data_IF_775905523980
#
_entry.id   IF_775905523980
#
_cell.length_a   1.000
_cell.length_b   1.000
_cell.length_c   1.000
_cell.angle_alpha   90.00
_cell.angle_beta   90.00
_cell.angle_gamma   90.00
#
_symmetry.space_group_name_H-M   'P 1'
#
loop_
_entity.id
_entity.type
_entity.pdbx_description
1 polymer ?
#
# COMPACT_ATOMS: atom_id res chain seq x y z
N UNK A 1 25.97 8.39 5.06
CA UNK A 1 26.23 8.19 6.34
C UNK A 1 24.61 7.67 7.40
N UNK A 2 24.45 5.97 7.58
CA UNK A 2 24.06 5.68 8.48
C UNK A 2 23.78 5.57 9.92
N UNK A 3 22.47 6.07 10.42
CA UNK A 3 22.61 6.42 12.06
C UNK A 3 21.58 5.58 12.41
N UNK A 4 21.90 5.08 13.08
CA UNK A 4 21.86 3.97 14.22
C UNK A 4 20.41 4.86 15.14
N UNK A 5 19.09 4.57 15.84
CA UNK A 5 18.76 5.23 16.92
C UNK A 5 19.30 4.11 17.99
N UNK A 6 19.87 4.74 18.77
CA UNK A 6 20.51 3.86 19.67
C UNK A 6 19.78 3.40 20.78
N UNK A 7 18.77 4.38 21.38
CA UNK A 7 17.81 4.00 22.59
C UNK A 7 16.59 3.52 22.31
N UNK A 8 15.90 4.29 21.12
CA UNK A 8 14.25 4.37 21.45
C UNK A 8 13.88 4.69 19.59
N UNK A 9 12.53 5.45 19.50
CA UNK A 9 12.09 6.10 18.44
C UNK A 9 12.38 7.37 18.73
N UNK A 10 12.31 7.96 17.47
CA UNK A 10 12.21 9.31 16.88
C UNK A 10 10.85 10.12 16.88
N UNK A 11 10.62 10.58 18.20
CA UNK A 11 8.68 11.15 18.48
C UNK A 11 8.62 12.48 17.56
N UNK A 12 7.85 12.34 17.04
CA UNK A 12 7.58 13.69 16.44
C UNK A 12 6.01 14.22 16.76
N UNK A 13 5.67 15.15 17.70
CA UNK A 13 4.65 15.64 18.89
C UNK A 13 4.35 17.06 18.71
N UNK A 14 5.24 17.70 17.88
CA UNK A 14 4.68 19.22 17.42
C UNK A 14 3.48 19.22 16.49
N UNK A 15 2.51 20.38 16.91
CA UNK A 15 1.85 20.82 16.22
C UNK A 15 2.67 22.42 15.34
N UNK A 16 2.33 22.45 13.57
CA UNK A 16 2.69 23.44 13.04
C UNK A 16 1.44 24.22 12.72
N UNK A 17 1.27 24.85 11.32
CA UNK A 17 0.16 25.28 10.96
C UNK A 17 0.44 25.19 9.48
N UNK A 18 -0.12 25.40 8.57
CA UNK A 18 -0.11 25.71 7.49
C UNK A 18 0.80 26.46 6.56
N UNK A 19 0.78 27.64 7.55
CA UNK A 19 1.72 28.40 6.72
C UNK A 19 3.29 28.67 7.55
N UNK A 20 3.20 27.66 8.41
CA UNK A 20 4.77 27.38 9.31
C UNK A 20 4.73 25.72 9.69
N UNK A 21 4.81 24.77 8.47
CA UNK A 21 4.96 23.42 8.87
C UNK A 21 6.59 23.54 9.36
N UNK A 22 6.08 22.01 10.22
CA UNK A 22 8.21 21.70 10.20
C UNK A 22 8.23 20.82 9.12
N UNK A 23 9.93 20.19 9.40
CA UNK A 23 10.19 19.60 8.17
C UNK A 23 11.04 19.21 8.57
N UNK A 24 11.53 17.65 8.37
CA UNK A 24 12.46 17.04 8.37
C UNK A 24 13.13 16.53 7.01
N UNK A 25 14.03 16.13 6.05
CA UNK A 25 14.64 15.80 5.74
C UNK A 25 16.08 15.76 4.95
N UNK A 26 16.49 14.76 4.27
CA UNK A 26 17.47 14.70 3.92
C UNK A 26 18.78 16.39 3.43
N UNK A 27 20.00 16.30 3.59
CA UNK A 27 20.38 17.42 3.31
C UNK A 27 20.65 17.66 1.34
N UNK A 28 20.30 18.15 0.86
CA UNK A 28 20.33 18.23 -0.39
C UNK A 28 19.91 16.71 -1.07
N UNK A 29 20.62 15.77 -2.06
CA UNK A 29 20.41 14.52 -2.14
C UNK A 29 21.23 13.73 -1.49
N UNK A 30 21.57 13.79 -0.59
CA UNK A 30 22.44 13.21 0.43
C UNK A 30 21.27 11.50 0.62
N UNK A 31 22.40 10.76 0.72
CA UNK A 31 20.93 9.29 1.22
C UNK A 31 21.34 9.38 2.45
N UNK A 32 20.24 9.62 3.25
CA UNK A 32 19.95 9.14 4.69
C UNK A 32 19.21 7.72 4.97
N UNK A 33 20.05 7.19 5.50
CA UNK A 33 19.28 5.97 6.32
C UNK A 33 19.18 5.81 8.18
N UNK A 34 18.21 5.40 8.23
CA UNK A 34 17.80 5.42 9.99
C UNK A 34 17.59 4.37 10.23
N UNK A 35 18.32 3.32 10.90
CA UNK A 35 18.38 1.77 10.82
C UNK A 35 17.97 1.55 12.84
N UNK A 36 16.60 0.50 12.79
CA UNK A 36 15.71 0.77 14.39
C UNK A 36 16.69 -1.12 15.11
N UNK A 37 17.39 -1.54 14.50
CA UNK A 37 17.80 -2.81 14.90
C UNK A 37 17.88 -2.49 16.35
N UNK A 38 18.37 -1.64 17.12
CA UNK A 38 18.29 -1.16 18.58
C UNK A 38 17.49 -1.01 19.34
N UNK A 39 15.54 -1.23 18.81
CA UNK A 39 14.91 -0.33 19.15
C UNK A 39 14.11 -1.61 20.06
N UNK A 40 13.20 -1.46 21.23
CA UNK A 40 12.60 -2.61 22.20
C UNK A 40 12.25 -3.58 21.09
N UNK A 41 11.92 -4.81 21.07
CA UNK A 41 10.92 -5.78 20.57
C UNK A 41 11.36 -5.94 19.12
N UNK A 42 13.18 -5.37 18.54
CA UNK A 42 12.78 -5.53 17.14
C UNK A 42 14.40 -6.60 17.04
N UNK A 43 13.71 -7.92 16.41
CA UNK A 43 12.18 -8.02 16.08
C UNK A 43 11.41 -8.77 17.35
N UNK A 44 10.44 -8.31 17.53
CA UNK A 44 9.91 -9.14 18.92
C UNK A 44 9.44 -10.58 18.28
N UNK A 45 9.32 -11.60 19.46
CA UNK A 45 9.23 -12.81 19.32
C UNK A 45 8.09 -13.05 18.95
N UNK A 46 8.10 -14.51 18.76
CA UNK A 46 6.57 -15.21 18.06
C UNK A 46 5.75 -14.75 19.26
N UNK A 47 3.96 -14.28 18.97
CA UNK A 47 3.32 -14.23 19.92
C UNK A 47 3.74 -12.91 20.97
N UNK A 48 4.65 -12.25 21.09
CA UNK A 48 4.98 -11.14 21.87
C UNK A 48 4.44 -9.57 21.32
N UNK A 49 3.82 -9.00 22.42
CA UNK A 49 3.06 -7.60 21.75
C UNK A 49 4.19 -6.50 21.67
N UNK A 50 4.18 -5.79 20.90
CA UNK A 50 4.69 -4.06 21.22
C UNK A 50 4.21 -3.12 21.82
N UNK A 51 4.18 -2.03 22.72
CA UNK A 51 3.83 -0.92 23.43
C UNK A 51 4.06 -0.10 22.15
N UNK A 52 2.50 0.59 22.75
CA UNK A 52 2.19 1.28 21.26
C UNK A 52 3.44 2.97 21.47
N UNK A 53 3.92 2.68 22.35
CA UNK A 53 4.86 3.93 22.71
C UNK A 53 6.11 3.49 21.72
N UNK A 54 6.84 2.23 21.53
CA UNK A 54 7.83 1.59 21.27
C UNK A 54 7.52 1.79 19.81
N UNK A 55 6.64 1.62 18.80
CA UNK A 55 6.41 1.22 17.74
C UNK A 55 7.11 2.50 16.59
N UNK A 56 7.42 2.51 15.75
CA UNK A 56 8.26 3.00 14.38
C UNK A 56 9.40 4.09 14.79
N UNK A 57 9.87 3.66 13.98
CA UNK A 57 11.43 4.23 14.18
C UNK A 57 11.03 5.91 14.01
N UNK A 58 10.47 6.39 13.23
CA UNK A 58 9.46 7.44 13.13
C UNK A 58 8.38 7.71 13.99
N UNK A 59 8.23 7.75 15.04
CA UNK A 59 6.57 7.80 15.75
C UNK A 59 6.33 9.24 15.99
N UNK A 60 5.32 9.06 15.08
CA UNK A 60 4.75 10.29 14.68
C UNK A 60 3.09 10.40 15.80
N UNK A 61 2.69 11.26 16.63
CA UNK A 61 1.58 11.23 17.64
C UNK A 61 1.30 12.46 17.91
N UNK A 62 0.22 12.83 17.53
CA UNK A 62 -1.03 14.09 18.05
C UNK A 62 0.10 15.52 17.28
N UNK A 63 0.74 15.17 16.12
CA UNK A 63 1.69 15.78 15.54
C UNK A 63 0.94 16.50 13.86
N UNK A 64 1.02 17.51 13.93
CA UNK A 64 0.30 18.37 13.30
C UNK A 64 1.28 19.05 11.94
N UNK A 65 0.89 19.24 10.60
CA UNK A 65 2.38 19.72 9.55
C UNK A 65 2.95 19.97 9.78
N UNK A 66 3.65 18.49 9.31
CA UNK A 66 4.80 17.86 9.11
C UNK A 66 5.33 17.64 7.66
N UNK A 67 6.05 17.77 7.44
CA UNK A 67 7.02 17.24 6.24
C UNK A 67 7.83 16.25 6.47
N UNK A 68 7.83 15.39 6.21
CA UNK A 68 8.62 14.13 5.96
C UNK A 68 9.22 13.77 4.65
N UNK A 69 10.62 14.28 4.23
CA UNK A 69 10.76 13.99 2.90
C UNK A 69 12.14 13.29 2.67
N UNK A 70 12.47 12.39 1.85
CA UNK A 70 13.73 11.59 1.11
C UNK A 70 14.14 11.21 2.80
N UNK A 71 13.84 9.97 3.00
CA UNK A 71 14.77 9.45 4.21
C UNK A 71 14.21 7.90 3.96
N UNK A 72 15.38 6.96 3.94
CA UNK A 72 15.00 5.45 4.04
C UNK A 72 15.16 4.95 6.15
N UNK A 73 14.02 4.22 6.07
CA UNK A 73 13.73 3.66 7.81
C UNK A 73 13.88 2.13 7.34
N UNK A 74 15.14 1.45 7.74
CA UNK A 74 15.12 0.47 8.28
C UNK A 74 15.59 -0.38 9.13
N UNK A 75 14.57 -1.48 9.29
CA UNK A 75 15.08 -3.24 10.60
C UNK A 75 14.48 -2.18 11.58
N UNK A 76 13.55 -1.72 11.77
CA UNK A 76 12.51 -0.94 13.11
C UNK A 76 11.42 -2.01 12.87
N UNK A 77 10.95 -1.76 14.33
CA UNK A 77 9.62 -2.55 14.49
C UNK A 77 8.95 -2.15 13.22
N UNK A 78 8.37 -0.95 13.40
CA UNK A 78 7.73 -0.46 11.83
C UNK A 78 9.13 0.93 11.41
N UNK A 79 8.54 0.86 10.24
CA UNK A 79 9.48 1.89 9.61
C UNK A 79 8.91 3.42 10.35
N UNK A 80 7.70 3.81 10.03
CA UNK A 80 6.53 4.86 10.53
C UNK A 80 5.54 4.05 10.75
N UNK A 81 5.36 4.82 12.37
CA UNK A 81 4.18 4.77 13.11
C UNK A 81 3.61 6.12 13.36
N UNK A 82 2.39 6.28 12.71
CA UNK A 82 1.53 7.41 12.85
C UNK A 82 0.38 7.20 13.62
N UNK A 83 -0.23 7.99 14.52
CA UNK A 83 -1.30 7.98 15.30
C UNK A 83 -2.19 9.49 15.85
N UNK A 84 -3.31 9.33 15.77
CA UNK A 84 -4.19 10.86 16.06
C UNK A 84 -3.00 11.97 15.46
N UNK A 85 -3.41 11.73 14.08
CA UNK A 85 -2.39 12.70 13.16
C UNK A 85 -2.68 13.49 11.85
N UNK A 86 -2.62 14.72 11.66
CA UNK A 86 -3.11 15.14 10.82
C UNK A 86 -2.50 16.41 10.49
N UNK A 87 -3.11 16.62 8.66
CA UNK A 87 -2.34 17.48 7.50
C UNK A 87 -0.77 17.01 7.65
N UNK A 88 -0.44 16.27 7.88
CA UNK A 88 1.07 15.94 7.55
C UNK A 88 1.18 15.43 6.15
N UNK A 89 2.16 15.86 5.97
CA UNK A 89 2.93 15.70 4.84
C UNK A 89 4.23 14.45 4.56
N UNK A 90 4.15 13.36 3.79
CA UNK A 90 5.52 12.06 3.72
C UNK A 90 5.33 11.80 2.13
N UNK A 91 6.92 12.47 1.55
CA UNK A 91 7.54 12.21 0.40
C UNK A 91 8.86 11.38 0.51
N UNK A 92 8.41 10.69 -0.60
CA UNK A 92 9.66 9.97 -0.87
C UNK A 92 10.35 9.38 0.20
N UNK A 93 9.83 9.10 1.22
CA UNK A 93 10.12 7.69 2.37
C UNK A 93 10.42 6.46 1.55
N UNK A 94 11.32 6.15 2.12
CA UNK A 94 11.56 4.42 1.63
C UNK A 94 11.65 3.66 3.09
N UNK A 95 10.83 2.65 3.27
CA UNK A 95 10.47 1.69 4.28
C UNK A 95 10.96 0.47 4.08
N UNK A 96 11.88 -0.79 4.42
CA UNK A 96 12.26 -1.71 3.88
C UNK A 96 12.67 -2.29 5.02
N UNK A 97 12.47 -3.85 4.96
CA UNK A 97 13.09 -4.55 6.38
C UNK A 97 12.55 -4.49 7.53
N UNK A 98 11.64 -3.66 7.85
CA UNK A 98 11.07 -3.68 9.10
C UNK A 98 10.41 -5.49 9.33
N UNK A 99 10.29 -4.89 10.93
CA UNK A 99 9.64 -6.37 11.51
C UNK A 99 8.21 -6.12 11.75
N UNK A 100 7.60 -5.42 11.27
CA UNK A 100 6.24 -5.31 11.17
C UNK A 100 6.14 -4.01 9.79
N UNK A 101 4.74 -3.83 9.79
CA UNK A 101 4.14 -2.63 8.29
C UNK A 101 5.45 -2.08 8.22
N UNK A 102 5.83 -1.13 7.35
CA UNK A 102 6.82 -0.03 6.68
C UNK A 102 5.82 1.11 7.02
N UNK A 103 4.96 1.49 6.91
CA UNK A 103 4.50 2.81 7.22
C UNK A 103 3.02 2.44 7.65
N UNK A 104 2.80 2.86 8.64
CA UNK A 104 1.08 2.70 9.69
C UNK A 104 0.64 3.80 10.01
N UNK A 105 -0.39 3.94 10.00
CA UNK A 105 -1.39 5.26 10.55
C UNK A 105 -2.58 4.14 11.23
N UNK A 106 -2.68 4.78 12.21
CA UNK A 106 -3.96 4.56 12.80
C UNK A 106 -4.89 5.35 14.13
N UNK A 107 -6.10 5.02 14.46
CA UNK A 107 -7.03 6.16 15.39
C UNK A 107 -7.70 7.47 14.05
N UNK A 108 -7.39 8.77 14.63
CA UNK A 108 -8.10 9.56 14.28
C UNK A 108 -6.62 9.87 12.85
N UNK A 109 -6.75 10.00 11.49
CA UNK A 109 -6.24 10.45 10.83
C UNK A 109 -7.16 11.08 9.83
N UNK A 110 -6.45 11.94 9.38
CA UNK A 110 -7.27 12.92 8.71
C UNK A 110 -6.51 14.06 7.49
N UNK A 111 -6.39 14.35 6.51
CA UNK A 111 -5.61 15.18 5.82
C UNK A 111 -4.15 15.14 5.57
N UNK A 112 -3.93 13.75 5.47
CA UNK A 112 -2.66 13.12 5.35
C UNK A 112 -2.38 12.80 4.20
N UNK A 113 -0.96 13.18 3.81
CA UNK A 113 -0.35 12.72 2.15
C UNK A 113 0.38 11.67 2.15
N UNK A 114 0.26 10.95 1.61
CA UNK A 114 1.33 9.83 1.72
C UNK A 114 2.27 9.80 -0.21
N UNK A 115 3.03 10.02 -0.79
CA UNK A 115 3.21 10.55 -2.09
C UNK A 115 5.28 9.72 -1.97
N UNK A 116 4.72 9.50 -3.18
CA UNK A 116 5.98 8.62 -3.63
C UNK A 116 6.80 7.78 -2.54
N UNK A 117 6.35 7.05 -1.53
CA UNK A 117 6.53 6.13 -0.71
C UNK A 117 7.23 4.65 -1.60
N UNK A 118 8.51 4.12 -1.09
CA UNK A 118 9.33 2.92 -1.54
C UNK A 118 9.41 2.13 -0.24
N UNK A 119 8.07 0.92 0.28
CA UNK A 119 7.53 0.33 0.86
C UNK A 119 7.96 -1.33 0.86
N UNK A 120 9.33 -2.23 0.88
CA UNK A 120 9.45 -3.53 0.91
C UNK A 120 10.12 -4.47 1.68
N UNK A 121 9.86 -5.31 1.12
CA UNK A 121 10.60 -6.67 2.25
C UNK A 121 10.27 -6.75 3.65
N UNK A 122 9.13 -5.90 4.16
CA UNK A 122 8.97 -5.77 5.85
C UNK A 122 8.09 -7.39 6.04
N UNK A 123 8.13 -7.64 6.98
CA UNK A 123 7.96 -8.74 7.43
C UNK A 123 7.84 -8.77 9.14
N UNK A 124 6.79 -9.62 9.99
CA UNK A 124 6.38 -9.73 10.83
C UNK A 124 7.07 -11.42 11.69
N UNK A 125 8.30 -11.75 11.83
CA UNK A 125 8.24 -12.97 12.83
C UNK A 125 7.55 -12.63 13.86
N UNK A 126 6.68 -11.90 14.72
CA UNK A 126 6.10 -12.33 15.97
C UNK A 126 4.43 -12.68 15.42
N UNK A 127 4.06 -12.48 14.35
CA UNK A 127 2.81 -13.08 14.13
C UNK A 127 2.71 -13.98 12.62
N UNK A 128 4.14 -14.25 12.38
CA UNK A 128 4.38 -15.45 11.07
C UNK A 128 4.20 -14.72 9.89
N UNK A 129 4.34 -13.28 9.60
CA UNK A 129 3.88 -12.58 8.59
C UNK A 129 2.46 -12.10 7.94
N UNK A 130 1.90 -12.05 9.08
CA UNK A 130 0.72 -11.79 8.67
C UNK A 130 0.27 -10.35 9.39
N UNK A 131 0.95 -9.35 9.76
CA UNK A 131 1.05 -8.02 10.11
C UNK A 131 1.58 -6.94 9.49
N UNK A 132 3.18 -7.59 8.39
CA UNK A 132 3.91 -6.42 8.16
C UNK A 132 3.45 -6.10 6.56
N UNK A 133 2.76 -5.50 6.27
CA UNK A 133 1.69 -4.62 5.03
C UNK A 133 3.22 -3.83 5.08
N UNK A 134 3.24 -3.34 3.69
CA UNK A 134 4.05 -2.13 3.09
C UNK A 134 3.18 -0.53 3.43
N UNK A 135 2.14 -0.18 3.62
CA UNK A 135 1.34 0.57 3.83
C UNK A 135 0.14 0.63 4.73
N UNK A 136 -0.32 1.10 5.75
CA UNK A 136 -1.43 0.65 6.52
C UNK A 136 -1.93 1.77 7.39
N UNK A 137 -3.31 2.10 6.91
CA UNK A 137 -4.23 3.03 7.32
C UNK A 137 -5.27 2.22 8.01
N UNK A 138 -4.93 2.02 9.18
CA UNK A 138 -5.97 0.68 10.09
C UNK A 138 -6.74 1.37 11.27
N UNK A 139 -7.53 0.85 11.60
CA UNK A 139 -8.21 1.00 12.99
C UNK A 139 -8.44 2.11 13.20
N UNK A 140 -9.33 3.03 12.79
CA UNK A 140 -9.14 4.48 12.66
C UNK A 140 -10.63 5.12 11.97
N UNK A 141 -10.75 6.39 11.54
CA UNK A 141 -11.16 7.06 11.04
C UNK A 141 -10.81 8.54 11.09
N UNK A 142 -11.31 9.42 9.68
CA UNK A 142 -10.60 10.92 9.11
C UNK A 142 -10.92 10.60 7.80
N UNK A 143 -11.00 12.04 7.63
CA UNK A 143 -11.22 12.21 5.52
C UNK A 143 -9.91 12.74 5.29
N UNK A 144 -9.89 12.58 4.12
CA UNK A 144 -8.84 13.69 3.25
C UNK A 144 -7.13 13.00 3.14
N UNK A 145 -6.94 11.72 3.29
CA UNK A 145 -5.77 10.81 3.45
C UNK A 145 -5.72 10.29 2.06
N UNK A 146 -4.91 10.56 1.58
CA UNK A 146 -4.45 10.12 0.06
C UNK A 146 -3.11 9.45 0.01
N UNK A 147 -3.05 8.37 -0.88
CA UNK A 147 -1.56 7.67 -0.94
C UNK A 147 -1.67 7.48 -2.48
N UNK A 148 -0.42 7.83 -2.96
CA UNK A 148 -0.27 8.59 -4.20
C UNK A 148 1.13 7.78 -4.87
N UNK A 149 1.31 7.32 -5.81
CA UNK A 149 2.43 7.18 -7.06
C UNK A 149 4.23 5.77 -5.86
N UNK A 150 2.92 5.47 -4.61
CA UNK A 150 3.87 4.55 -3.98
C UNK A 150 4.43 3.25 -4.70
N UNK A 151 5.46 2.84 -4.65
CA UNK A 151 6.18 1.18 -4.74
C UNK A 151 6.04 0.26 -3.77
N UNK A 152 5.05 -0.31 -3.57
CA UNK A 152 5.09 -1.40 -2.65
C UNK A 152 5.19 -2.66 -2.72
N UNK A 153 6.52 -3.88 -2.03
CA UNK A 153 6.49 -5.28 -2.57
C UNK A 153 7.11 -5.90 -1.82
N UNK A 154 7.34 -7.30 -1.84
CA UNK A 154 7.80 -8.32 -1.26
C UNK A 154 7.50 -7.87 0.29
N UNK A 155 6.53 -7.32 1.01
CA UNK A 155 5.78 -7.49 2.10
C UNK A 155 5.35 -8.77 2.29
N UNK A 156 5.47 -9.03 3.70
CA UNK A 156 4.69 -10.31 4.21
C UNK A 156 3.32 -10.65 3.96
N UNK A 157 2.47 -9.28 4.58
CA UNK A 157 1.05 -9.88 4.27
C UNK A 157 0.71 -9.04 3.15
N UNK A 158 0.09 -7.40 3.50
CA UNK A 158 -0.41 -6.81 2.23
C UNK A 158 0.72 -6.15 1.59
N UNK A 159 -0.24 -5.08 0.54
CA UNK A 159 0.68 -3.70 0.09
C UNK A 159 -0.21 -3.01 1.06
N UNK A 160 -1.08 -2.51 0.45
CA UNK A 160 -2.07 -1.14 1.02
C UNK A 160 -3.40 -2.38 2.43
N UNK A 161 -3.13 -2.01 2.73
CA UNK A 161 -4.19 -2.57 3.95
C UNK A 161 -5.20 -1.16 4.51
N UNK A 162 -6.26 -1.35 4.72
CA UNK A 162 -7.60 -0.11 5.37
C UNK A 162 -8.31 -0.74 6.59
N UNK A 163 -7.94 -2.57 6.69
CA UNK A 163 -8.10 -3.20 8.06
C UNK A 163 -9.13 -2.00 8.67
N UNK A 164 -10.16 -2.34 8.84
CA UNK A 164 -11.08 -1.61 10.35
C UNK A 164 -10.70 0.21 10.15
N UNK A 165 -10.92 0.48 8.94
CA UNK A 165 -10.82 2.42 8.96
C UNK A 165 -12.08 2.48 8.36
N UNK A 166 -12.52 3.24 8.95
CA UNK A 166 -14.16 3.86 8.85
C UNK A 166 -14.20 5.38 8.11
N UNK A 167 -13.18 5.62 7.14
CA UNK A 167 -13.55 6.65 6.48
C UNK A 167 -13.11 6.58 4.84
N UNK A 168 -13.09 7.59 4.13
CA UNK A 168 -12.84 7.38 2.98
C UNK A 168 -11.03 7.59 2.53
N UNK A 169 -10.57 6.86 1.89
CA UNK A 169 -9.53 7.06 1.14
C UNK A 169 -9.09 7.23 -0.01
N UNK A 170 -8.50 7.81 -0.67
CA UNK A 170 -7.67 8.26 -1.76
C UNK A 170 -6.86 7.61 -2.44
N UNK A 171 -6.69 6.24 -3.33
CA UNK A 171 -5.37 5.48 -3.42
C UNK A 171 -5.11 5.87 -5.14
N UNK A 172 -4.12 6.54 -5.51
CA UNK A 172 -3.71 6.88 -6.88
C UNK A 172 -2.51 6.48 -7.63
N UNK A 173 -2.51 5.72 -8.92
CA UNK A 173 -1.47 5.66 -9.13
C UNK A 173 -0.06 4.93 -8.66
N UNK A 174 -0.44 3.81 -8.28
CA UNK A 174 0.49 2.91 -7.41
C UNK A 174 0.94 1.38 -8.28
N UNK A 175 2.11 1.28 -7.58
CA UNK A 175 2.67 0.01 -8.25
C UNK A 175 2.85 -0.84 -7.35
N UNK A 176 2.16 -2.12 -7.68
CA UNK A 176 1.90 -3.07 -6.15
C UNK A 176 2.46 -4.52 -6.33
N UNK A 177 2.65 -5.00 -6.52
CA UNK A 177 3.66 -6.56 -6.85
C UNK A 177 4.53 -7.48 -5.55
N UNK A 178 4.60 -8.52 -5.71
CA UNK A 178 5.27 -9.58 -5.04
C UNK A 178 5.10 -9.50 -3.78
N UNK A 179 4.03 -8.86 -3.01
CA UNK A 179 3.47 -9.12 -1.48
C UNK A 179 3.01 -10.47 -1.08
N UNK A 180 2.48 -10.90 -0.35
CA UNK A 180 2.07 -12.15 0.03
C UNK A 180 2.73 -13.68 0.21
N UNK A 181 4.03 -13.36 0.07
CA UNK A 181 4.83 -14.88 -0.64
C UNK A 181 6.01 -14.88 1.11
N UNK A 182 5.70 -16.33 1.42
CA UNK A 182 7.29 -16.70 2.82
C UNK A 182 7.92 -16.79 2.04
N UNK A 183 8.81 -15.39 1.77
CA UNK A 183 10.53 -14.94 2.54
C UNK A 183 10.95 -15.11 3.45
N UNK A 184 10.46 -15.25 4.50
CA UNK A 184 10.75 -15.25 5.91
C UNK A 184 10.93 -16.98 6.44
N UNK A 185 10.41 -17.82 5.41
CA UNK A 185 10.67 -19.16 6.14
C UNK A 185 9.78 -19.51 6.89
N UNK A 186 8.47 -18.80 7.60
CA UNK A 186 7.64 -18.71 8.75
C UNK A 186 6.77 -19.76 8.62
N UNK A 187 6.40 -20.60 9.35
CA UNK A 187 5.61 -22.19 9.95
C UNK A 187 4.77 -22.27 10.71
N UNK A 188 3.33 -22.20 10.88
CA UNK A 188 2.90 -21.87 9.16
C UNK A 188 2.66 -20.02 8.96
N UNK A 189 2.99 -19.82 7.78
CA UNK A 189 2.92 -18.29 7.35
C UNK A 189 1.28 -18.47 7.00
N UNK A 190 1.08 -16.82 7.81
CA UNK A 190 0.01 -16.25 7.80
C UNK A 190 -0.38 -15.41 6.76
N UNK A 191 0.28 -14.62 6.05
CA UNK A 191 0.06 -13.37 5.13
C UNK A 191 -0.93 -13.58 4.15
N UNK A 192 -1.62 -12.71 4.09
CA UNK A 192 -2.69 -12.60 3.28
C UNK A 192 -2.70 -12.09 2.05
N UNK A 193 -1.38 -11.37 1.60
CA UNK A 193 -0.96 -10.91 0.46
C UNK A 193 -1.96 -10.37 -0.54
N UNK A 194 -2.49 -9.91 0.00
CA UNK A 194 -3.38 -8.87 -0.93
C UNK A 194 -2.97 -7.41 -1.41
N UNK A 195 -2.61 -6.63 -3.06
CA UNK A 195 -2.45 -5.98 -2.87
C UNK A 195 -3.17 -4.45 -2.46
N UNK A 196 -4.71 -4.27 -2.75
CA UNK A 196 -5.04 -3.53 -2.13
C UNK A 196 -6.09 -3.93 -1.18
N UNK A 197 -6.21 -4.33 0.02
CA UNK A 197 -7.43 -4.44 0.84
C UNK A 197 -7.70 -3.13 1.39
N UNK A 198 -9.37 -2.87 0.77
CA UNK A 198 -9.89 -1.79 1.02
C UNK A 198 -11.13 -1.95 2.31
N UNK A 199 -10.15 -2.36 3.75
CA UNK A 199 -11.08 -2.56 4.73
C UNK A 199 -11.39 -3.93 5.28
N UNK A 200 -12.28 -4.69 6.29
CA UNK A 200 -12.22 -5.73 7.08
C UNK A 200 -12.86 -5.23 8.09
N UNK A 201 -12.59 -6.43 9.16
CA UNK A 201 -12.96 -6.57 10.35
C UNK A 201 -14.23 -7.39 10.55
N UNK A 202 -14.17 -7.49 12.25
CA UNK A 202 -15.59 -8.40 12.56
C UNK A 202 -16.63 -7.25 11.73
N UNK A 203 -18.17 -7.87 12.06
CA UNK A 203 -19.32 -7.47 11.49
C UNK A 203 -19.60 -6.45 12.62
N UNK A 204 -19.28 -5.93 13.79
CA UNK A 204 -19.28 -5.06 14.54
C UNK A 204 -17.97 -3.79 14.53
N UNK A 205 -17.42 -3.83 13.37
CA UNK A 205 -16.14 -3.44 13.07
C UNK A 205 -16.33 -2.30 12.12
N UNK A 206 -16.68 -3.15 11.11
CA UNK A 206 -16.80 -2.83 9.55
C UNK A 206 -17.81 -1.56 9.26
N UNK A 207 -18.33 -0.72 8.24
CA UNK A 207 -18.84 0.54 8.43
C UNK A 207 -18.77 1.14 7.05
N UNK A 208 -19.73 1.41 6.60
CA UNK A 208 -20.00 1.89 5.35
C UNK A 208 -19.06 3.01 4.38
N UNK A 209 -18.03 2.48 3.84
CA UNK A 209 -16.86 3.06 3.78
C UNK A 209 -16.66 3.20 1.93
N UNK A 210 -16.50 4.50 1.61
CA UNK A 210 -16.38 5.01 0.10
C UNK A 210 -15.03 5.04 -0.63
N UNK A 211 -13.86 4.34 -0.04
CA UNK A 211 -12.73 4.31 -0.61
C UNK A 211 -12.79 4.49 -2.25
N UNK A 212 -12.27 5.30 -2.61
CA UNK A 212 -11.21 4.99 -4.27
C UNK A 212 -9.80 4.74 -4.67
N UNK A 213 -9.98 4.12 -5.71
CA UNK A 213 -8.86 3.44 -5.76
C UNK A 213 -8.39 3.55 -7.38
N UNK A 214 -7.71 4.23 -8.14
CA UNK A 214 -7.38 4.96 -9.20
C UNK A 214 -6.03 4.22 -9.80
N UNK A 215 -5.99 4.01 -10.99
CA UNK A 215 -4.73 4.00 -12.04
C UNK A 215 -3.70 3.06 -10.97
N UNK A 216 -3.72 1.86 -10.34
CA UNK A 216 -2.86 1.40 -9.51
C UNK A 216 -2.94 -0.25 -10.37
N UNK A 217 -1.84 -0.65 -10.27
CA UNK A 217 -1.20 -1.53 -10.80
C UNK A 217 -1.07 -2.52 -9.64
N UNK A 218 -2.09 -4.15 -9.63
CA UNK A 218 -1.32 -5.05 -9.03
C UNK A 218 -1.32 -5.95 -9.58
N UNK A 219 -0.05 -6.81 -9.13
CA UNK A 219 0.69 -8.07 -9.93
C UNK A 219 1.39 -8.73 -9.22
N UNK A 220 1.00 -10.25 -9.14
CA UNK A 220 2.32 -11.28 -8.86
C UNK A 220 1.97 -10.82 -7.10
N UNK A 221 0.99 -10.88 -6.56
CA UNK A 221 0.55 -10.84 -5.06
C UNK A 221 -0.10 -11.96 -5.26
N UNK A 222 -0.92 -12.48 -3.78
CA UNK A 222 -1.58 -13.57 -3.84
C UNK A 222 -2.98 -13.07 -4.56
N UNK A 223 -3.31 -12.05 -3.88
CA UNK A 223 -4.85 -11.38 -4.80
C UNK A 223 -4.58 -9.73 -5.16
N UNK A 224 -5.07 -9.46 -6.11
CA UNK A 224 -5.27 -8.54 -6.44
C UNK A 224 -5.92 -6.96 -5.55
N UNK A 225 -6.50 -7.04 -6.12
CA UNK A 225 -7.80 -6.13 -5.04
C UNK A 225 -8.99 -6.51 -4.37
N UNK A 226 -9.44 -6.30 -2.75
CA UNK A 226 -10.17 -7.11 -1.87
C UNK A 226 -11.26 -6.12 -1.28
N UNK A 227 -12.56 -5.89 -1.33
CA UNK A 227 -13.24 -5.01 -0.33
C UNK A 227 -13.04 -6.12 1.26
N UNK A 228 -12.49 -6.99 0.87
CA UNK A 228 -12.30 -7.97 2.60
C UNK A 228 -13.48 -7.95 3.23
N UNK A 229 -14.84 -7.80 2.61
CA UNK A 229 -16.04 -8.21 3.31
C UNK A 229 -16.24 -6.38 3.88
N UNK A 230 -15.41 -5.14 3.91
CA UNK A 230 -15.92 -3.98 4.26
C UNK A 230 -17.31 -3.63 3.15
N UNK A 231 -18.49 -2.89 3.62
CA UNK A 231 -19.37 -2.77 2.71
C UNK A 231 -19.54 -0.82 2.36
N UNK A 232 -20.03 -0.55 2.03
CA UNK A 232 -20.15 0.82 1.34
C UNK A 232 -19.61 0.93 -0.29
N UNK A 233 -20.20 2.34 -0.79
CA UNK A 233 -20.02 2.62 -2.25
C UNK A 233 -18.47 2.83 -2.60
N UNK A 234 -17.73 2.10 -3.22
CA UNK A 234 -16.34 2.36 -3.36
C UNK A 234 -16.24 2.52 -4.76
N UNK A 235 -14.97 3.16 -5.29
CA UNK A 235 -14.73 3.72 -6.86
C UNK A 235 -13.32 2.67 -7.05
N UNK A 236 -13.48 1.97 -8.06
CA UNK A 236 -12.63 1.30 -8.56
C UNK A 236 -12.28 1.79 -10.06
N UNK A 237 -11.16 2.60 -10.52
CA UNK A 237 -11.44 3.20 -11.92
C UNK A 237 -10.05 3.02 -12.38
N UNK A 238 -9.82 2.47 -13.22
CA UNK A 238 -8.07 2.46 -14.54
C UNK A 238 -7.34 1.54 -13.38
N UNK A 239 -7.83 0.40 -12.88
CA UNK A 239 -6.76 -0.59 -12.05
C UNK A 239 -6.54 -1.85 -13.41
N UNK A 240 -5.07 -2.36 -12.70
CA UNK A 240 -4.75 -3.29 -13.46
C UNK A 240 -4.46 -4.70 -12.31
N UNK A 241 -5.22 -5.73 -12.66
CA UNK A 241 -4.72 -6.96 -11.73
C UNK A 241 -3.92 -8.21 -12.63
N UNK A 242 -2.90 -8.09 -12.62
CA UNK A 242 -1.85 -8.99 -13.69
C UNK A 242 -1.41 -10.31 -13.23
N UNK A 243 -1.37 -11.26 -13.07
CA UNK A 243 -0.63 -12.63 -12.41
C UNK A 243 -0.85 -12.37 -11.02
N UNK A 244 -1.48 -11.66 -10.25
CA UNK A 244 -1.78 -12.46 -8.69
C UNK A 244 -2.06 -13.88 -9.20
N UNK A 245 -1.58 -14.30 -7.86
CA UNK A 245 -1.87 -15.77 -7.25
C UNK A 245 -3.22 -16.46 -7.57
N UNK A 246 -3.95 -15.77 -6.67
CA UNK A 246 -5.38 -15.35 -7.13
C UNK A 246 -6.24 -15.07 -7.73
N UNK A 247 -7.47 -14.24 -7.41
CA UNK A 247 -8.40 -13.85 -7.97
C UNK A 247 -7.55 -12.12 -8.28
N UNK A 248 -8.21 -11.28 -9.35
CA UNK A 248 -7.66 -10.34 -9.99
C UNK A 248 -8.46 -9.19 -9.08
N UNK A 249 -9.44 -9.50 -8.77
CA UNK A 249 -10.74 -8.07 -8.39
C UNK A 249 -11.41 -9.45 -7.67
N UNK A 250 -11.82 -9.06 -6.18
CA UNK A 250 -12.39 -9.68 -5.34
C UNK A 250 -13.37 -8.91 -4.32
N UNK A 251 -14.78 -9.08 -4.39
CA UNK A 251 -15.37 -8.30 -3.74
C UNK A 251 -17.02 -8.63 -3.82
N UNK A 252 -16.75 -8.67 -2.44
CA UNK A 252 -18.24 -9.38 -1.67
C UNK A 252 -18.87 -8.74 -0.95
N UNK A 253 -19.00 -7.17 -0.25
CA UNK A 253 -19.66 -6.89 0.63
C UNK A 253 -20.03 -5.39 0.04
N UNK A 254 -19.10 -4.67 -0.47
CA UNK A 254 -18.91 -3.10 -1.24
C UNK A 254 -20.12 -3.10 -2.56
N UNK A 255 -20.92 -2.02 -2.47
CA UNK A 255 -21.57 -1.83 -3.83
C UNK A 255 -21.02 -0.95 -4.84
N UNK A 256 -19.45 -1.71 -4.83
CA UNK A 256 -18.68 -0.88 -5.74
C UNK A 256 -18.87 -0.54 -7.31
N UNK A 257 -18.51 0.57 -7.70
CA UNK A 257 -18.57 1.09 -8.94
C UNK A 257 -16.93 0.64 -9.84
N UNK A 258 -16.78 0.01 -10.78
CA UNK A 258 -15.90 -0.29 -11.84
C UNK A 258 -16.35 -0.04 -13.12
N UNK A 259 -14.91 0.99 -13.15
CA UNK A 259 -14.95 1.89 -14.38
C UNK A 259 -13.30 1.30 -15.37
N UNK A 260 -13.62 1.20 -16.65
CA UNK A 260 -12.18 0.90 -17.35
C UNK A 260 -11.13 0.71 -16.50
N UNK A 261 -11.68 -0.91 -15.86
CA UNK A 261 -10.22 -2.02 -15.11
C UNK A 261 -9.80 -2.99 -15.70
N UNK A 262 -8.93 -3.29 -15.56
CA UNK A 262 -8.10 -4.44 -16.56
C UNK A 262 -7.87 -6.09 -15.43
N UNK A 263 -8.13 -6.64 -15.86
CA UNK A 263 -8.28 -7.89 -15.56
C UNK A 263 -7.21 -9.34 -16.52
N UNK A 264 -5.90 -9.42 -16.02
CA UNK A 264 -5.54 -10.40 -16.84
C UNK A 264 -4.15 -11.65 -16.36
N UNK A 265 -4.47 -12.55 -16.69
CA UNK A 265 -3.51 -14.09 -16.32
C UNK A 265 -3.57 -14.29 -14.39
N UNK A 266 -4.73 -13.37 -14.00
CA UNK A 266 -4.58 -13.87 -12.48
C UNK A 266 -4.85 -15.43 -12.61
N UNK A 267 -4.31 -16.09 -11.06
CA UNK A 267 -4.36 -17.31 -10.70
C UNK A 267 -3.48 -18.47 -12.26
N UNK A 268 -2.82 -17.65 -12.86
CA UNK A 268 -2.27 -18.20 -13.95
C UNK A 268 -3.29 -18.93 -15.17
N UNK A 269 -4.33 -18.06 -15.28
CA UNK A 269 -5.35 -18.40 -15.88
C UNK A 269 -6.14 -17.17 -16.41
N UNK A 270 -6.74 -17.26 -17.57
CA UNK A 270 -8.20 -16.34 -18.56
C UNK A 270 -9.26 -16.49 -17.86
N UNK A 271 -9.57 -17.13 -17.55
CA UNK A 271 -10.96 -17.73 -16.38
C UNK A 271 -11.66 -16.52 -15.89
N UNK A 272 -12.99 -15.76 -16.52
CA UNK A 272 -13.41 -14.28 -16.16
C UNK A 272 -13.59 -14.91 -14.09
N UNK A 273 -13.80 -15.72 -13.69
CA UNK A 273 -13.71 -15.87 -12.30
C UNK A 273 -12.65 -15.70 -11.48
N UNK A 274 -11.44 -16.41 -12.22
CA UNK A 274 -10.03 -15.71 -11.84
C UNK A 274 -9.55 -14.12 -11.98
N UNK A 275 -9.95 -13.37 -12.73
CA UNK A 275 -9.97 -12.11 -13.51
C UNK A 275 -11.00 -11.05 -12.38
N UNK A 276 -11.83 -11.80 -12.00
CA UNK A 276 -12.76 -10.84 -11.04
C UNK A 276 -13.85 -11.76 -10.45
N UNK A 277 -14.53 -11.87 -8.79
CA UNK A 277 -15.25 -11.98 -8.68
C UNK A 277 -15.96 -11.25 -7.94
N UNK A 278 -16.90 -10.53 -8.63
CA UNK A 278 -17.88 -9.52 -7.86
C UNK A 278 -19.25 -9.83 -7.78
N UNK A 279 -20.24 -8.93 -6.79
CA UNK A 279 -21.44 -9.21 -6.63
C UNK A 279 -21.92 -7.58 -6.17
N UNK A 280 -23.11 -7.88 -7.16
CA UNK A 280 -24.05 -6.37 -7.44
C UNK A 280 -22.97 -5.25 -7.52
N UNK A 281 -22.47 -5.47 -8.54
CA UNK A 281 -21.56 -4.26 -9.46
C UNK A 281 -22.18 -3.56 -10.27
N UNK A 282 -21.74 -2.38 -10.37
CA UNK A 282 -22.05 -1.21 -11.47
C UNK A 282 -20.67 -1.64 -12.83
N UNK A 283 -20.54 -1.78 -13.48
CA UNK A 283 -19.35 -2.05 -14.46
C UNK A 283 -19.49 -1.62 -15.97
N UNK A 284 -18.79 -0.29 -16.04
CA UNK A 284 -18.42 -0.38 -17.37
C UNK A 284 -17.02 -0.04 -18.01
N UNK A 285 -16.91 -0.13 -19.45
CA UNK A 285 -15.51 -0.33 -19.80
C UNK A 285 -14.31 -1.12 -19.36
N UNK A 286 -14.68 -1.81 -18.51
CA UNK A 286 -13.32 -3.01 -17.93
C UNK A 286 -13.27 -4.19 -18.67
N UNK A 287 -12.15 -4.28 -18.96
CA UNK A 287 -11.67 -5.89 -20.01
C UNK A 287 -12.88 -6.85 -20.05
N UNK A 288 -13.18 -7.22 -19.33
CA UNK A 288 -14.01 -8.43 -18.55
C UNK A 288 -15.67 -8.09 -19.30
N UNK A 289 -15.99 -7.08 -19.67
CA UNK A 289 -17.24 -7.07 -20.06
C UNK A 289 -17.32 -6.95 -22.04
N UNK A 290 -15.99 -6.73 -22.30
CA UNK A 290 -15.58 -6.63 -23.47
C UNK A 290 -15.76 -8.35 -24.03
N UNK A 291 -15.51 -9.19 -23.18
CA UNK A 291 -15.26 -11.00 -23.43
C UNK A 291 -13.63 -10.65 -23.92
N UNK A 292 -13.49 -12.32 -24.22
CA UNK A 292 -12.32 -13.02 -24.49
C UNK A 292 -11.06 -13.68 -23.76
N UNK A 293 -10.14 -13.99 -23.52
CA UNK A 293 -9.07 -14.24 -22.58
C UNK A 293 -7.97 -13.54 -22.98
N UNK A 294 -7.70 -12.71 -21.70
CA UNK A 294 -6.35 -11.63 -21.83
C UNK A 294 -5.21 -12.61 -21.43
N UNK A 295 -4.13 -12.38 -22.34
CA UNK A 295 -2.98 -12.83 -22.08
C UNK A 295 -1.38 -12.06 -22.07
N UNK A 296 -0.31 -12.18 -21.45
CA UNK A 296 0.53 -11.73 -21.77
C UNK A 296 0.46 -10.80 -23.40
N UNK A 297 0.41 -11.65 -24.78
CA UNK A 297 0.63 -11.05 -26.18
C UNK A 297 -0.56 -9.84 -25.94
N UNK A 298 -1.35 -9.53 -25.08
CA UNK A 298 -2.56 -8.53 -25.92
C UNK A 298 -2.19 -7.34 -24.90
N UNK A 299 -1.08 -7.26 -24.12
CA UNK A 299 -0.44 -6.17 -23.63
C UNK A 299 0.87 -5.43 -24.33
N UNK A 300 1.18 -3.74 -24.71
CA UNK A 300 2.64 -3.60 -25.14
C UNK A 300 3.12 -4.13 -24.70
N UNK A 301 4.06 -4.31 -23.72
CA UNK A 301 4.77 -4.91 -22.77
C UNK A 301 4.71 -5.19 -21.35
N UNK A 302 5.02 -6.33 -21.03
CA UNK A 302 4.83 -7.32 -19.85
C UNK A 302 6.66 -6.86 -19.04
N UNK A 303 7.29 -6.54 -19.33
CA UNK A 303 8.56 -6.87 -18.78
C UNK A 303 8.30 -5.66 -16.94
N UNK A 304 8.98 -6.00 -16.02
CA UNK A 304 8.47 -5.24 -14.74
C UNK A 304 9.63 -4.55 -14.98
N UNK A 305 10.78 -5.00 -15.49
CA UNK A 305 11.73 -4.01 -15.39
C UNK A 305 11.46 -2.30 -15.55
N UNK A 306 10.80 -2.20 -16.23
CA UNK A 306 10.19 -0.68 -16.66
C UNK A 306 9.44 0.05 -15.88
N UNK A 307 8.85 -0.45 -14.56
CA UNK A 307 8.43 0.42 -13.58
C UNK A 307 8.96 -0.13 -11.96
N UNK A 308 10.66 -0.93 -12.25
CA UNK A 308 11.19 -1.22 -10.73
C UNK A 308 12.44 -0.19 -11.05
N UNK A 309 12.60 0.66 -11.93
CA UNK A 309 14.09 1.19 -12.02
C UNK A 309 13.73 2.75 -10.81
N UNK A 310 15.20 3.31 -10.95
CA UNK A 310 15.08 4.48 -10.25
C UNK A 310 13.96 5.36 -10.59
N UNK A 311 13.19 5.80 -9.42
CA UNK A 311 12.54 7.19 -9.95
C UNK A 311 13.11 8.03 -10.31
N UNK A 312 12.43 8.99 -11.27
CA UNK A 312 13.60 10.08 -12.52
C UNK A 312 13.72 11.37 -11.06
N UNK A 313 14.24 12.54 -11.43
CA UNK A 313 14.39 13.84 -10.98
C UNK A 313 13.14 14.59 -10.53
N UNK A 314 12.08 14.23 -10.84
CA UNK A 314 10.69 14.61 -10.47
C UNK A 314 9.88 13.32 -9.42
N UNK A 315 10.77 12.70 -9.17
CA UNK A 315 9.96 11.42 -8.30
C UNK A 315 9.07 11.03 -8.56
N UNK A 316 8.61 10.63 -9.96
CA UNK A 316 7.76 9.55 -10.70
C UNK A 316 8.46 8.81 -11.26
N UNK A 317 7.84 7.76 -11.54
CA UNK A 317 8.41 6.31 -12.18
C UNK A 317 8.48 6.99 -14.17
N UNK A 318 9.49 6.23 -14.45
CA UNK A 318 9.25 6.21 -15.98
C UNK A 318 8.78 6.13 -16.84
N UNK A 319 8.01 7.00 -17.60
CA UNK A 319 6.50 6.95 -18.20
C UNK A 319 7.00 5.30 -19.07
N UNK A 320 6.45 4.71 -19.61
CA UNK A 320 6.11 3.18 -19.80
C UNK A 320 4.81 2.56 -20.71
N UNK A 321 4.82 1.72 -22.03
CA UNK A 321 4.00 1.19 -21.97
C UNK A 321 3.44 -0.24 -21.05
N UNK A 322 4.30 -0.21 -20.12
CA UNK A 322 3.85 -1.44 -18.79
C UNK A 322 2.72 -2.03 -18.65
N UNK A 323 2.06 -2.80 -19.50
CA UNK A 323 0.53 -3.15 -19.22
C UNK A 323 -0.14 -2.35 -20.33
N UNK A 324 -0.16 -1.54 -20.81
CA UNK A 324 -1.06 -0.89 -21.45
C UNK A 324 -1.63 -1.88 -22.92
N UNK A 325 -2.91 -2.06 -22.94
CA UNK A 325 -3.56 -2.69 -24.26
C UNK A 325 -2.59 -2.47 -25.20
N UNK A 326 -2.83 -3.80 -26.17
CA UNK A 326 -2.07 -3.40 -27.37
C UNK A 326 -3.04 -2.94 -28.40
N UNK A 327 -3.94 -3.03 -28.51
CA UNK A 327 -5.48 -2.82 -28.69
C UNK A 327 -6.08 -1.24 -29.11
N UNK A 328 -4.84 -0.46 -27.94
CA UNK A 328 -4.81 0.67 -28.30
C UNK A 328 -6.26 1.17 -27.28
N UNK A 329 -6.88 0.29 -26.33
CA UNK A 329 -7.80 0.97 -25.66
C UNK A 329 -7.37 1.76 -24.48
N UNK A 330 -8.51 2.75 -24.46
CA UNK A 330 -8.30 3.57 -22.77
C UNK A 330 -9.46 2.57 -21.45
N UNK A 331 -8.37 1.83 -21.00
CA UNK A 331 -8.49 0.73 -20.06
C UNK A 331 -7.26 0.39 -19.09
N UNK A 332 -7.26 -0.19 -17.94
CA UNK A 332 -6.18 -0.45 -17.08
C UNK A 332 -5.68 0.67 -16.81
N UNK A 333 -4.73 0.30 -16.41
CA UNK A 333 -3.48 1.41 -15.66
C UNK A 333 -2.50 2.16 -16.54
N UNK A 334 -2.04 2.98 -16.04
CA UNK A 334 -0.42 3.40 -16.81
C UNK A 334 0.34 4.28 -16.21
N UNK A 335 1.64 4.25 -16.44
CA UNK A 335 2.55 4.96 -15.56
C UNK A 335 2.77 6.50 -16.45
N UNK A 336 1.28 6.74 -17.47
CA UNK A 336 1.44 8.25 -17.53
C UNK A 336 0.80 8.82 -16.27
N UNK A 337 1.22 9.27 -15.31
CA UNK A 337 0.53 9.88 -14.60
C UNK A 337 1.00 11.36 -14.62
N UNK A 338 -0.38 12.38 -14.43
CA UNK A 338 -0.38 13.72 -14.16
C UNK A 338 0.34 14.41 -13.18
#
# INVERSE_FOLDING_TARGET
MGITSDRGNIHFTKKGSSSKPYTIRSYNNEEVIIGGDKMPGTPAALGASLSGKDRGIFHVEKAEYWRFIHITLTKGPYGVYVKDSHNNYFERLTTHSNYETGFHMQNSISNNEIVYLDTHNNADPRNNGQNADGMAIKEGSGTGNIIRGIRSYENSDDCIDLYEFKSSVTILDNIIFDNGVNRGNFNPYRGDGIGIKLGGGSPANRANVNHVARNNFSFRNRRGFSDNNMPGDMTLIHNTAWKNREEGFNQRSSKATYENNLAANNAGSSSLSKQNTLTSVKGKGNNWERGGSWQDADFKATSTSLIKGRRQANDKITRSDFLRPADGGNYGATTHWV
#
